data_IF_951750171623
#
_entry.id   IF_951750171623
#
_cell.length_a   1.000
_cell.length_b   1.000
_cell.length_c   1.000
_cell.angle_alpha   90.00
_cell.angle_beta   90.00
_cell.angle_gamma   90.00
#
_symmetry.space_group_name_H-M   'P 1'
#
loop_
_entity.id
_entity.type
_entity.pdbx_description
1 polymer ?
#
# COMPACT_ATOMS: atom_id res chain seq x y z
N UNK A 1 -1.66 22.84 27.56
CA UNK A 1 -0.82 22.06 26.23
C UNK A 1 -1.31 20.63 26.18
N UNK A 2 -1.93 20.85 25.38
CA UNK A 2 -3.03 19.12 24.74
C UNK A 2 -1.52 18.25 24.58
N UNK A 3 -1.17 17.52 25.35
CA UNK A 3 -0.29 16.06 25.31
C UNK A 3 -1.27 15.44 24.07
N UNK A 4 -0.72 16.11 22.70
CA UNK A 4 -1.30 15.25 22.08
C UNK A 4 -0.32 13.63 21.29
N UNK A 5 -0.51 12.83 22.28
CA UNK A 5 0.24 11.26 22.37
C UNK A 5 -0.88 10.62 21.63
N UNK A 6 -1.37 11.17 20.35
CA UNK A 6 -2.73 10.70 19.20
C UNK A 6 -1.84 10.59 18.04
N UNK A 7 -0.70 10.73 17.89
CA UNK A 7 0.44 10.32 16.65
C UNK A 7 0.24 8.98 16.94
N UNK A 8 -0.73 7.92 16.73
CA UNK A 8 -0.75 6.61 16.43
C UNK A 8 -0.08 6.32 15.62
N UNK A 9 1.08 5.35 15.75
CA UNK A 9 1.80 5.22 15.45
C UNK A 9 1.61 4.61 14.07
N UNK A 10 1.50 4.82 13.13
CA UNK A 10 1.09 4.18 12.10
C UNK A 10 1.99 2.85 11.43
N UNK A 11 1.64 1.39 11.85
CA UNK A 11 2.25 0.23 12.13
C UNK A 11 2.97 -0.22 10.74
N UNK A 12 2.67 0.36 10.17
CA UNK A 12 3.48 0.52 8.33
C UNK A 12 5.21 0.74 8.39
N UNK A 13 6.18 -0.05 7.85
CA UNK A 13 7.25 0.48 7.47
C UNK A 13 7.44 2.05 6.78
N UNK A 14 8.10 2.85 7.65
CA UNK A 14 8.57 4.17 6.95
C UNK A 14 7.30 5.02 6.58
N UNK A 15 6.37 5.12 7.53
CA UNK A 15 5.90 6.52 8.06
C UNK A 15 5.99 7.15 8.42
N UNK A 16 7.27 7.63 8.96
CA UNK A 16 8.03 8.87 9.14
C UNK A 16 8.94 9.43 7.99
N UNK A 17 8.72 8.37 7.17
CA UNK A 17 9.39 9.13 5.89
C UNK A 17 8.33 9.48 4.54
N UNK A 18 7.05 8.66 4.65
CA UNK A 18 5.82 8.70 4.12
C UNK A 18 5.03 10.32 4.54
N UNK A 19 5.02 10.51 5.61
CA UNK A 19 4.72 11.80 5.97
C UNK A 19 5.67 13.18 5.29
N UNK A 20 6.28 12.89 4.85
CA UNK A 20 7.04 14.05 3.79
C UNK A 20 7.20 13.76 2.07
N UNK A 21 5.96 12.59 1.98
CA UNK A 21 5.51 12.42 0.23
C UNK A 21 4.54 13.23 0.24
N UNK A 22 4.01 14.41 -0.70
CA UNK A 22 2.92 14.78 -1.12
C UNK A 22 2.14 14.06 -2.27
N UNK A 23 1.10 14.16 -2.66
CA UNK A 23 0.20 13.98 -4.08
C UNK A 23 1.16 14.76 -4.88
N UNK A 24 0.62 13.68 -6.00
CA UNK A 24 0.86 14.87 -7.70
C UNK A 24 -0.46 14.35 -7.86
N UNK A 25 -0.89 13.79 -7.79
CA UNK A 25 -2.37 13.21 -8.10
C UNK A 25 -3.83 14.21 -7.35
N UNK A 26 -4.70 14.61 -8.32
CA UNK A 26 -5.47 15.16 -7.64
C UNK A 26 -6.93 14.55 -7.87
N UNK A 27 -6.94 13.03 -8.20
CA UNK A 27 -7.55 12.24 -8.17
C UNK A 27 -8.74 12.11 -6.93
N UNK A 28 -7.82 11.36 -6.48
CA UNK A 28 -8.29 11.09 -4.81
C UNK A 28 -8.27 12.57 -4.29
N UNK A 29 -9.85 12.95 -3.86
CA UNK A 29 -9.95 14.59 -3.11
C UNK A 29 -9.41 13.36 -1.56
N UNK A 30 -8.72 14.60 -1.05
CA UNK A 30 -8.34 14.34 0.85
C UNK A 30 -6.80 13.32 1.12
N UNK A 31 -6.49 12.50 -0.05
CA UNK A 31 -5.45 11.92 0.17
C UNK A 31 -4.31 12.82 -0.10
N UNK A 32 -3.39 13.03 0.82
CA UNK A 32 -2.35 14.40 0.45
C UNK A 32 -1.00 13.69 0.90
N UNK A 33 -1.14 12.48 1.52
CA UNK A 33 0.08 12.08 2.11
C UNK A 33 -0.47 10.30 2.11
N UNK A 34 0.94 9.73 1.95
CA UNK A 34 0.91 7.97 2.37
C UNK A 34 -0.04 7.68 3.26
N UNK A 35 0.28 8.82 4.43
CA UNK A 35 -0.59 8.43 5.46
C UNK A 35 -2.34 8.70 5.40
N UNK A 36 -2.72 9.67 4.59
CA UNK A 36 -4.28 10.30 4.40
C UNK A 36 -4.29 8.25 3.56
N UNK A 37 -3.61 7.79 2.64
CA UNK A 37 -3.64 6.46 1.52
C UNK A 37 -3.80 5.56 2.75
N UNK A 38 -2.97 5.45 3.47
CA UNK A 38 -2.61 4.05 4.58
C UNK A 38 -4.67 4.29 5.33
N UNK A 39 -4.83 5.02 5.80
CA UNK A 39 -6.06 5.46 6.61
C UNK A 39 -7.63 4.89 5.87
N UNK A 40 -7.69 5.40 4.20
CA UNK A 40 -8.67 5.16 3.51
C UNK A 40 -8.58 3.63 3.24
N UNK A 41 -7.26 2.90 2.89
CA UNK A 41 -6.67 1.79 2.34
C UNK A 41 -7.38 0.71 3.62
N UNK A 42 -6.81 0.87 4.73
CA UNK A 42 -7.61 -0.02 6.09
C UNK A 42 -8.70 0.38 6.38
N UNK A 43 -9.84 1.12 5.60
CA UNK A 43 -10.92 0.97 5.64
C UNK A 43 -12.02 -0.09 4.63
N UNK A 44 -11.18 -0.23 3.41
CA UNK A 44 -11.72 -0.77 2.62
C UNK A 44 -10.47 -1.82 1.46
N UNK A 45 -9.74 -2.54 2.01
CA UNK A 45 -8.94 -3.61 2.39
C UNK A 45 -9.74 -4.42 2.91
N UNK A 46 -9.63 -5.59 1.63
CA UNK A 46 -11.38 -6.62 1.91
C UNK A 46 -10.30 -7.95 1.18
N UNK A 47 -11.48 -8.97 1.52
CA UNK A 47 -10.79 -10.41 0.78
C UNK A 47 -11.02 -10.20 -0.78
N UNK A 48 -11.86 -9.66 -1.22
CA UNK A 48 -11.50 -9.60 -2.59
C UNK A 48 -10.47 -8.75 -3.74
N UNK A 49 -10.24 -7.96 -2.52
CA UNK A 49 -8.64 -7.26 -2.89
C UNK A 49 -7.02 -7.65 -2.54
N UNK A 50 -7.50 -8.41 -1.39
CA UNK A 50 -6.80 -9.29 -1.36
C UNK A 50 -5.91 -10.91 -2.61
N UNK A 51 -4.87 -10.76 -3.05
CA UNK A 51 -4.50 -12.28 -3.77
C UNK A 51 -4.91 -13.31 -3.46
N UNK A 52 -5.79 -14.22 -4.68
CA UNK A 52 -6.65 -14.93 -4.25
C UNK A 52 -5.81 -16.48 -3.73
N UNK A 53 -4.76 -16.92 -3.90
CA UNK A 53 -3.96 -17.45 -2.97
C UNK A 53 -3.60 -17.37 -1.46
N UNK A 54 -3.92 -16.26 -1.03
CA UNK A 54 -4.12 -16.01 0.04
C UNK A 54 -5.44 -15.67 0.65
N UNK A 55 -6.56 -15.24 -0.02
CA UNK A 55 -7.97 -15.46 0.50
C UNK A 55 -8.18 -16.23 1.46
N UNK A 56 -8.01 -17.28 1.49
CA UNK A 56 -8.22 -18.05 2.71
C UNK A 56 -7.68 -17.94 3.79
N UNK A 57 -6.48 -16.99 4.15
CA UNK A 57 -5.72 -16.59 5.41
C UNK A 57 -6.09 -15.38 5.29
N UNK A 58 -6.94 -14.49 4.87
CA UNK A 58 -7.27 -12.90 4.82
C UNK A 58 -7.92 -12.78 5.96
N UNK A 59 -7.74 -11.78 6.69
CA UNK A 59 -8.78 -11.30 8.13
C UNK A 59 -8.67 -9.89 8.24
N UNK A 60 -9.61 -9.97 9.26
CA UNK A 60 -9.60 -8.17 9.15
C UNK A 60 -8.55 -7.64 10.15
N UNK A 61 -7.79 -8.33 11.06
CA UNK A 61 -6.47 -8.35 11.79
C UNK A 61 -5.48 -8.16 11.10
N UNK A 62 -5.66 -9.41 10.13
CA UNK A 62 -4.13 -9.05 9.07
C UNK A 62 -4.70 -8.08 7.56
N UNK A 63 -5.26 -7.13 7.43
CA UNK A 63 -6.70 -6.52 6.23
C UNK A 63 -5.73 -6.66 4.66
N UNK A 64 -4.09 -6.10 5.84
CA UNK A 64 -2.88 -5.92 4.52
C UNK A 64 -2.36 -7.67 3.89
N UNK A 65 -3.01 -8.71 3.92
CA UNK A 65 -2.07 -9.69 3.57
C UNK A 65 -2.35 -9.55 1.92
N UNK A 66 -1.37 -9.64 1.41
CA UNK A 66 -1.60 -10.24 -0.22
C UNK A 66 -2.27 -8.48 -1.02
N UNK A 67 -2.18 -7.69 -0.39
CA UNK A 67 -2.28 -6.41 -1.14
C UNK A 67 -0.88 -5.66 -1.61
N UNK A 68 -0.13 -6.52 -1.56
CA UNK A 68 1.16 -5.13 -1.58
C UNK A 68 1.40 -4.59 -3.06
N UNK A 69 1.20 -5.91 -3.54
CA UNK A 69 1.47 -5.40 -5.25
C UNK A 69 0.47 -4.28 -5.76
N UNK A 70 -0.51 -4.51 -5.57
CA UNK A 70 -1.76 -3.51 -5.91
C UNK A 70 -1.47 -2.03 -5.83
N UNK A 71 -1.42 -2.46 -3.82
CA UNK A 71 -1.42 -0.79 -3.47
C UNK A 71 -0.08 -0.23 -3.63
N UNK A 72 1.17 -0.95 -4.00
CA UNK A 72 2.00 0.09 -4.28
C UNK A 72 1.88 0.49 -5.45
N UNK A 73 1.39 0.22 -6.82
CA UNK A 73 1.43 0.51 -7.99
C UNK A 73 0.28 1.64 -7.67
N UNK A 74 -0.97 1.59 -7.07
CA UNK A 74 -2.00 1.98 -6.24
C UNK A 74 -1.18 3.76 -5.92
N UNK A 75 -0.55 3.49 -4.67
CA UNK A 75 0.66 4.88 -4.35
C UNK A 75 1.68 5.41 -4.97
N UNK A 76 1.83 4.83 -6.13
CA UNK A 76 3.04 5.17 -7.23
C UNK A 76 2.24 6.56 -8.39
N UNK A 77 0.41 5.82 -8.47
CA UNK A 77 0.10 6.34 -9.09
C UNK A 77 -0.49 7.60 -8.76
N UNK A 78 -0.65 7.76 -6.97
CA UNK A 78 -0.82 9.16 -6.25
C UNK A 78 0.43 9.85 -5.91
N UNK A 79 1.67 9.62 -5.70
CA UNK A 79 2.61 9.59 -5.14
C UNK A 79 3.90 10.11 -6.29
N UNK A 80 3.88 9.44 -7.19
CA UNK A 80 4.95 8.81 -8.01
C UNK A 80 6.07 8.32 -7.82
N UNK A 81 7.04 7.96 -8.16
CA UNK A 81 8.29 7.47 -7.82
C UNK A 81 8.53 6.00 -8.13
N UNK A 82 8.87 5.01 -7.58
CA UNK A 82 9.20 3.74 -8.07
C UNK A 82 8.58 2.87 -7.18
N UNK A 83 8.65 1.39 -7.80
CA UNK A 83 8.37 0.36 -6.93
C UNK A 83 9.42 -0.14 -6.84
N UNK A 84 9.55 -1.07 -5.73
CA UNK A 84 10.75 -1.92 -5.32
C UNK A 84 9.99 -3.10 -4.87
N UNK A 85 10.89 -4.44 -4.86
CA UNK A 85 10.36 -5.72 -4.67
C UNK A 85 11.79 -6.89 -4.47
N UNK A 86 11.22 -7.04 -2.67
CA UNK A 86 11.87 -8.23 -2.15
C UNK A 86 11.47 -9.22 -2.25
N UNK A 87 12.25 -10.27 -2.09
CA UNK A 87 11.83 -11.71 -1.67
C UNK A 87 11.87 -12.31 -0.25
N UNK A 88 10.34 -12.79 -0.35
CA UNK A 88 10.04 -13.35 0.93
C UNK A 88 9.50 -14.61 0.60
N UNK A 89 9.16 -15.40 1.93
CA UNK A 89 8.85 -16.89 2.08
C UNK A 89 7.21 -17.35 0.76
N UNK A 90 6.41 -16.16 0.81
CA UNK A 90 5.36 -15.81 0.32
C UNK A 90 5.26 -15.73 -1.59
N UNK A 91 6.77 -15.20 -1.79
CA UNK A 91 7.07 -14.62 -2.79
C UNK A 91 7.52 -13.12 -3.14
N UNK A 92 7.48 -12.72 -4.62
CA UNK A 92 8.00 -11.07 -4.09
C UNK A 92 7.06 -10.12 -3.71
N UNK A 93 7.38 -9.52 -2.88
CA UNK A 93 6.94 -8.32 -1.64
C UNK A 93 6.92 -6.85 -1.69
N UNK A 94 6.41 -6.02 -2.55
CA UNK A 94 6.08 -4.76 -3.12
C UNK A 94 6.12 -3.19 -2.13
N UNK A 95 6.70 -2.79 -2.38
CA UNK A 95 6.74 -1.21 -1.56
C UNK A 95 7.43 0.38 -2.55
N UNK A 96 7.09 1.18 -1.84
CA UNK A 96 7.10 1.89 -2.86
C UNK A 96 8.52 2.91 -2.30
N UNK A 97 9.14 3.60 -3.32
CA UNK A 97 10.17 4.90 -2.50
C UNK A 97 10.17 5.84 -3.43
N UNK A 98 9.82 7.27 -2.91
CA UNK A 98 9.59 8.19 -3.65
C UNK A 98 10.53 9.60 -3.27
N UNK A 99 10.89 10.38 -4.02
CA UNK A 99 12.14 11.08 -3.72
C UNK A 99 13.26 10.70 -2.60
N UNK A 100 13.25 9.54 -2.67
CA UNK A 100 13.92 8.97 -1.45
C UNK A 100 13.89 8.29 0.12
N UNK A 101 11.94 8.64 -0.16
CA UNK A 101 11.52 8.00 0.93
C UNK A 101 10.95 7.15 0.76
N UNK A 102 11.81 5.86 1.22
CA UNK A 102 10.78 4.90 1.23
C UNK A 102 9.66 4.52 2.70
N UNK A 103 9.03 3.75 1.80
CA UNK A 103 7.64 3.28 2.80
C UNK A 103 6.97 2.45 2.10
N UNK A 104 6.06 1.00 2.91
CA UNK A 104 5.74 -0.08 2.14
C UNK A 104 4.01 -0.25 3.62
N UNK A 105 2.84 0.79 2.98
CA UNK A 105 1.97 0.06 3.39
C UNK A 105 1.16 -0.88 3.79
N UNK A 106 1.78 -2.29 3.67
CA UNK A 106 1.90 -3.37 3.79
C UNK A 106 2.49 -4.31 4.40
N UNK A 107 3.63 -3.30 5.36
CA UNK A 107 4.65 -4.47 6.11
C UNK A 107 3.59 -4.78 7.37
N UNK A 108 2.51 -4.66 7.80
CA UNK A 108 2.20 -5.38 8.41
C UNK A 108 1.48 -6.69 8.20
N UNK A 109 1.29 -7.17 6.82
CA UNK A 109 1.01 -8.75 6.49
C UNK A 109 1.89 -9.87 7.34
N UNK A 110 3.60 -9.42 7.96
CA UNK A 110 4.31 -9.86 8.29
C UNK A 110 4.67 -10.12 10.03
N UNK A 111 3.78 -9.13 10.37
CA UNK A 111 3.56 -9.17 12.27
C UNK A 111 4.70 -8.45 12.27
N UNK A 112 4.88 -9.35 13.58
CA UNK A 112 6.60 -9.80 14.30
C UNK A 112 7.76 -9.82 13.16
N UNK A 113 7.55 -10.57 12.01
CA UNK A 113 8.71 -10.44 10.90
C UNK A 113 8.87 -9.18 10.10
N UNK A 114 8.16 -8.29 10.21
CA UNK A 114 8.29 -7.19 9.81
C UNK A 114 9.51 -6.22 10.05
N UNK A 115 9.96 -6.90 11.04
CA UNK A 115 11.06 -5.89 11.31
C UNK A 115 12.50 -6.78 10.71
N UNK A 116 12.39 -7.59 10.42
CA UNK A 116 13.50 -8.56 9.42
C UNK A 116 13.91 -8.33 7.76
N UNK A 117 12.28 -7.43 7.69
CA UNK A 117 12.18 -6.96 5.85
C UNK A 117 13.51 -5.70 5.65
N UNK A 118 14.29 -5.69 4.40
CA UNK A 118 15.40 -5.74 4.16
C UNK A 118 14.69 -4.38 2.69
N UNK A 119 15.09 -3.34 3.27
CA UNK A 119 14.49 -2.49 2.21
C UNK A 119 15.54 -1.44 1.19
N UNK A 120 16.76 -2.66 1.16
CA UNK A 120 18.00 -1.96 0.12
C UNK A 120 18.91 -2.77 -0.61
N UNK A 121 18.92 -2.56 -1.52
CA UNK A 121 19.56 -3.76 -2.71
C UNK A 121 18.13 -4.39 -4.00
N UNK A 122 17.10 -4.07 -3.15
CA UNK A 122 16.38 -4.67 -3.93
C UNK A 122 15.77 -4.21 -5.49
N UNK A 123 14.51 -5.03 -5.91
CA UNK A 123 14.63 -5.43 -7.32
C UNK A 123 13.71 -4.26 -8.00
N UNK A 124 14.25 -2.74 -9.11
CA UNK A 124 12.94 -2.35 -9.19
C UNK A 124 11.68 -3.04 -9.81
N UNK A 125 10.32 -2.56 -9.79
CA UNK A 125 9.48 -3.16 -10.66
C UNK A 125 8.53 -2.59 -11.51
N UNK A 126 8.03 -3.48 -12.70
CA UNK A 126 7.53 -2.80 -13.65
C UNK A 126 5.94 -3.19 -13.91
N UNK A 127 5.01 -2.71 -13.91
CA UNK A 127 3.17 -2.73 -14.22
C UNK A 127 3.33 -4.25 -15.61
N UNK A 128 4.12 -3.93 -16.22
CA UNK A 128 3.87 -4.83 -17.35
C UNK A 128 4.77 -5.91 -17.15
N UNK A 129 5.46 -6.19 -16.09
CA UNK A 129 6.04 -7.30 -15.57
C UNK A 129 5.03 -8.74 -15.50
N UNK A 130 5.36 -9.86 -15.78
CA UNK A 130 4.66 -11.26 -15.98
C UNK A 130 3.99 -11.33 -14.98
N UNK A 131 4.59 -11.09 -13.80
CA UNK A 131 4.15 -11.05 -12.24
C UNK A 131 2.80 -10.30 -12.02
N UNK A 132 3.09 -8.99 -12.54
CA UNK A 132 2.25 -7.73 -11.86
C UNK A 132 0.83 -7.95 -13.18
N UNK A 133 0.84 -6.63 -13.69
CA UNK A 133 -0.69 -6.51 -14.40
C UNK A 133 -0.68 -7.17 -15.61
N UNK A 134 0.64 -7.95 -16.52
CA UNK A 134 0.85 -9.05 -17.49
C UNK A 134 -0.46 -9.95 -16.69
N UNK A 135 -0.94 -10.16 -15.65
CA UNK A 135 -1.92 -11.06 -14.87
C UNK A 135 -3.33 -10.14 -14.73
N UNK A 136 -4.47 -11.02 -15.79
CA UNK A 136 -5.87 -10.28 -15.90
C UNK A 136 -6.26 -10.29 -14.19
N UNK A 137 -5.88 -11.36 -13.68
CA UNK A 137 -6.27 -11.08 -11.91
C UNK A 137 -6.31 -9.87 -11.21
N UNK A 138 -4.89 -9.91 -11.26
CA UNK A 138 -4.28 -8.76 -10.40
C UNK A 138 -4.18 -7.37 -10.78
N UNK A 139 -4.52 -7.41 -12.25
CA UNK A 139 -5.24 -6.12 -12.68
C UNK A 139 -6.35 -5.70 -12.80
N UNK A 140 -7.45 -6.78 -12.25
CA UNK A 140 -9.05 -6.38 -11.60
C UNK A 140 -8.89 -6.34 -10.30
N UNK A 141 -8.26 -6.70 -9.95
CA UNK A 141 -7.90 -5.99 -8.21
C UNK A 141 -7.64 -4.44 -8.18
N UNK A 142 -6.36 -4.58 -8.95
CA UNK A 142 -6.22 -3.05 -8.62
C UNK A 142 -6.83 -2.29 -8.81
N UNK A 143 -7.78 -2.15 -10.00
CA UNK A 143 -8.94 -1.49 -10.72
C UNK A 143 -10.18 -1.82 -9.56
N UNK A 144 -10.67 -2.66 -8.74
CA UNK A 144 -11.53 -2.55 -8.03
C UNK A 144 -10.73 -1.90 -6.31
N UNK A 145 -9.56 -1.80 -5.95
CA UNK A 145 -9.14 -1.03 -4.81
C UNK A 145 -9.20 0.12 -5.48
N UNK A 146 -8.73 0.51 -6.76
CA UNK A 146 -8.86 1.82 -6.82
C UNK A 146 -10.31 2.68 -6.91
N UNK A 147 -11.47 2.05 -7.38
CA UNK A 147 -12.44 1.86 -7.85
C UNK A 147 -13.05 2.41 -6.21
N UNK A 148 -12.75 1.43 -4.95
CA UNK A 148 -13.08 1.88 -3.75
C UNK A 148 -12.37 2.79 -3.15
N UNK A 149 -11.06 3.03 -3.59
CA UNK A 149 -10.77 4.82 -3.02
C UNK A 149 -11.10 5.63 -3.45
N UNK A 150 -11.57 5.98 -4.96
CA UNK A 150 -12.12 6.77 -5.27
C UNK A 150 -13.88 6.60 -4.63
N UNK A 151 -14.27 5.68 -4.41
CA UNK A 151 -16.05 6.22 -3.67
C UNK A 151 -15.79 6.84 -1.98
N UNK A 152 -14.50 6.05 -1.72
CA UNK A 152 -14.30 6.25 -0.33
C UNK A 152 -14.18 7.44 0.09
N UNK A 153 -13.00 8.31 -1.23
CA UNK A 153 -12.62 9.92 -1.23
C UNK A 153 -13.99 10.82 -1.40
N UNK A 154 -14.90 10.09 -2.47
CA UNK A 154 -16.04 11.07 -2.87
C UNK A 154 -17.36 10.93 -1.63
N UNK A 155 -17.62 10.59 -1.05
CA UNK A 155 -18.16 10.21 0.44
C UNK A 155 -17.94 11.25 1.02
N UNK A 156 -16.54 11.15 1.53
CA UNK A 156 -16.17 12.06 2.74
C UNK A 156 -16.14 13.79 2.47
N UNK A 157 -16.02 13.64 0.82
CA UNK A 157 -16.40 15.14 0.21
C UNK A 157 -17.63 15.81 0.51
N UNK A 158 -18.89 15.12 0.82
CA UNK A 158 -20.18 15.81 1.24
C UNK A 158 -20.46 15.80 2.79
#
# INVERSE_FOLDING_TARGET
MINDSSLNSFAFYGHQAAAKVNAISTLYKGIQTPLDLYKALSTIWCKETCGPALQPEWTLDNKTLGQCSITAFLAQDIFGGDVYAMHTENGMHCYNVVNGQCFDLTSEQFGDKARELVYTGNILQHREDAIHFAREEKFLRYKNLSELLAEFCNKKSL
#
